data_IF_677715807613
#
_entry.id   IF_677715807613
#
_cell.length_a   1.000
_cell.length_b   1.000
_cell.length_c   1.000
_cell.angle_alpha   90.00
_cell.angle_beta   90.00
_cell.angle_gamma   90.00
#
_symmetry.space_group_name_H-M   'P 1'
#
loop_
_entity.id
_entity.type
_entity.pdbx_description
1 polymer ?
#
# COMPACT_ATOMS: atom_id res chain seq x y z
N UNK A 1 -22.72 -18.79 20.64
CA UNK A 1 -21.93 -18.73 19.24
C UNK A 1 -20.87 -18.13 19.00
N UNK A 2 -19.57 -18.88 19.13
CA UNK A 2 -17.88 -18.09 18.85
C UNK A 2 -17.94 -17.91 17.22
N UNK A 3 -18.35 -16.85 16.79
CA UNK A 3 -17.44 -16.47 15.68
C UNK A 3 -15.91 -16.85 15.91
N UNK A 4 -15.17 -17.78 15.20
CA UNK A 4 -13.77 -17.88 14.92
C UNK A 4 -12.97 -16.72 13.88
N UNK A 5 -12.43 -15.34 14.60
CA UNK A 5 -11.82 -14.30 13.79
C UNK A 5 -10.85 -14.77 13.51
N UNK A 6 -10.25 -15.36 12.50
CA UNK A 6 -9.18 -15.64 11.35
C UNK A 6 -8.23 -14.30 10.93
N UNK A 7 -7.33 -13.62 11.60
CA UNK A 7 -6.61 -12.77 11.03
C UNK A 7 -6.12 -13.49 10.22
N UNK A 8 -5.58 -13.44 8.08
CA UNK A 8 -4.55 -13.94 7.79
C UNK A 8 -3.53 -13.00 7.79
N UNK A 9 -2.26 -13.47 7.77
CA UNK A 9 -1.00 -12.87 7.70
C UNK A 9 -0.48 -13.48 6.84
N UNK A 10 -0.17 -12.95 5.05
CA UNK A 10 1.01 -13.02 4.56
C UNK A 10 2.54 -12.30 4.04
N UNK A 11 3.24 -13.05 3.70
CA UNK A 11 4.77 -12.58 3.46
C UNK A 11 4.98 -12.75 1.95
N UNK A 12 5.52 -11.83 1.02
CA UNK A 12 5.85 -11.80 -0.10
C UNK A 12 7.24 -11.04 -0.20
N UNK A 13 7.46 -11.41 -0.95
CA UNK A 13 8.88 -10.33 -1.76
C UNK A 13 8.13 -9.72 -3.19
N UNK A 14 8.34 -8.29 -3.68
CA UNK A 14 8.32 -8.05 -5.01
C UNK A 14 9.18 -6.66 -5.24
N UNK A 15 10.11 -7.40 -6.10
CA UNK A 15 11.17 -6.12 -7.07
C UNK A 15 12.16 -6.02 -5.81
N UNK A 16 12.46 -6.39 -4.96
CA UNK A 16 13.78 -6.70 -3.24
C UNK A 16 12.87 -5.89 -2.38
N UNK A 17 11.59 -5.77 -2.27
CA UNK A 17 10.81 -5.13 -1.27
C UNK A 17 9.87 -6.43 -0.70
N UNK A 18 10.29 -6.25 0.57
CA UNK A 18 9.65 -7.51 1.65
C UNK A 18 7.70 -6.51 1.92
N UNK A 19 6.45 -7.46 1.39
CA UNK A 19 5.76 -6.81 1.88
C UNK A 19 5.16 -7.75 2.89
N UNK A 20 4.50 -6.82 3.94
CA UNK A 20 3.75 -7.81 4.75
C UNK A 20 1.78 -7.44 4.33
N UNK A 21 1.10 -8.91 4.24
CA UNK A 21 -0.03 -8.32 3.97
C UNK A 21 -0.84 -9.08 5.43
N UNK A 22 -2.17 -8.31 5.53
CA UNK A 22 -2.79 -8.73 6.66
C UNK A 22 -4.22 -8.36 6.27
N UNK A 23 -5.46 -9.63 6.67
CA UNK A 23 -6.63 -9.79 6.36
C UNK A 23 -7.36 -9.75 7.12
N UNK A 24 -8.38 -8.41 7.28
CA UNK A 24 -9.13 -8.28 8.04
C UNK A 24 -10.58 -8.75 8.05
N UNK A 25 -10.59 -9.06 8.92
CA UNK A 25 -12.29 -9.58 9.29
C UNK A 25 -13.40 -9.04 8.64
N UNK A 26 -14.10 -9.58 7.19
CA UNK A 26 -15.09 -8.71 6.58
C UNK A 26 -16.57 -8.85 6.90
N UNK A 27 -17.02 -8.90 8.44
CA UNK A 27 -18.36 -9.30 9.30
C UNK A 27 -18.47 -7.60 9.41
N UNK A 28 -19.42 -6.89 9.45
CA UNK A 28 -19.97 -5.62 10.42
C UNK A 28 -19.46 -5.44 11.74
N UNK A 29 -19.90 -6.37 12.35
CA UNK A 29 -19.42 -6.46 14.04
C UNK A 29 -17.56 -6.52 14.51
N UNK A 30 -16.57 -6.56 13.36
CA UNK A 30 -15.37 -6.15 13.27
C UNK A 30 -15.02 -4.72 13.33
N UNK A 31 -15.94 -3.93 13.29
CA UNK A 31 -15.31 -2.24 12.92
C UNK A 31 -14.38 -2.31 13.78
N UNK A 32 -13.87 -2.73 15.13
CA UNK A 32 -13.17 -2.21 15.53
C UNK A 32 -11.58 -2.85 16.18
N UNK A 33 -11.84 -4.19 15.52
CA UNK A 33 -11.15 -4.92 14.93
C UNK A 33 -10.16 -4.78 13.48
N UNK A 34 -10.82 -4.16 12.71
CA UNK A 34 -10.43 -3.08 11.52
C UNK A 34 -9.68 -2.00 11.76
N UNK A 35 -10.20 -1.42 12.78
CA UNK A 35 -9.49 -0.01 12.85
C UNK A 35 -7.88 -0.28 13.81
N UNK A 36 -8.20 -1.37 14.75
CA UNK A 36 -7.03 -1.59 15.58
C UNK A 36 -5.83 -2.28 14.04
N UNK A 37 -6.20 -3.32 13.20
CA UNK A 37 -5.51 -4.02 12.18
C UNK A 37 -5.50 -2.67 11.22
N UNK A 38 -5.90 -2.00 10.56
CA UNK A 38 -5.41 -1.10 10.05
C UNK A 38 -4.72 -0.04 10.54
N UNK A 39 -3.99 0.13 12.07
CA UNK A 39 -3.40 1.03 12.35
C UNK A 39 -1.66 1.22 12.13
N UNK A 40 -1.09 1.78 11.25
CA UNK A 40 0.11 1.55 10.17
C UNK A 40 0.20 1.43 9.05
N UNK A 41 -0.82 0.68 8.48
CA UNK A 41 -0.85 0.39 7.16
C UNK A 41 -0.29 1.51 5.94
N UNK A 42 0.30 0.62 4.99
CA UNK A 42 0.78 1.82 3.93
C UNK A 42 0.03 1.77 3.21
N UNK A 43 -0.65 1.11 2.27
CA UNK A 43 -1.85 0.88 1.64
C UNK A 43 -2.75 0.19 2.03
N UNK A 44 -3.82 -0.59 1.34
CA UNK A 44 -5.14 -1.21 1.01
C UNK A 44 -5.76 -1.40 -0.40
N UNK A 45 -5.44 -3.25 -0.14
CA UNK A 45 -6.61 -3.64 -1.44
C UNK A 45 -7.36 -4.02 -0.69
N UNK A 46 -8.62 -3.39 -1.26
CA UNK A 46 -10.03 -3.25 -0.92
C UNK A 46 -10.81 -3.69 -1.79
N UNK A 47 -11.33 -5.16 -1.28
CA UNK A 47 -11.65 -6.27 -2.33
C UNK A 47 -13.40 -6.40 -2.37
N UNK A 48 -13.95 -6.20 -3.44
CA UNK A 48 -15.08 -6.29 -3.63
C UNK A 48 -16.15 -7.36 -4.63
N UNK A 49 -16.84 -7.97 -3.14
CA UNK A 49 -17.64 -9.12 -4.72
C UNK A 49 -18.86 -8.23 -5.74
N UNK A 50 -17.61 -8.45 -7.26
CA UNK A 50 -18.60 -7.84 -8.13
C UNK A 50 -19.73 -9.08 -8.51
N UNK A 51 -20.23 -9.98 -8.37
CA UNK A 51 -20.85 -10.85 -8.57
C UNK A 51 -22.43 -10.46 -7.54
N UNK A 52 -21.97 -10.05 -6.59
CA UNK A 52 -23.51 -10.05 -5.52
C UNK A 52 -23.39 -8.43 -4.90
N UNK A 53 -24.22 -7.63 -5.70
CA UNK A 53 -24.61 -6.36 -5.52
C UNK A 53 -25.80 -6.01 -4.01
N UNK A 54 -26.27 -7.12 -3.68
CA UNK A 54 -26.72 -7.03 -2.29
C UNK A 54 -25.84 -6.58 -1.28
N UNK A 55 -24.27 -6.84 -1.15
CA UNK A 55 -23.06 -7.08 -0.68
C UNK A 55 -22.89 -5.54 -0.52
N UNK A 56 -23.32 -4.39 -1.20
CA UNK A 56 -22.78 -3.05 -1.45
C UNK A 56 -22.59 -2.01 -0.88
N UNK A 57 -24.17 -2.69 0.09
CA UNK A 57 -23.79 -1.55 1.44
C UNK A 57 -23.14 -1.46 2.79
N UNK A 58 -22.56 -3.21 2.80
CA UNK A 58 -21.79 -3.22 3.40
C UNK A 58 -20.43 -2.54 3.07
N UNK A 59 -20.01 -3.44 1.74
CA UNK A 59 -18.88 -2.51 1.21
C UNK A 59 -18.47 -1.37 1.45
N UNK A 60 -19.96 -0.63 0.85
CA UNK A 60 -19.56 1.05 1.14
C UNK A 60 -19.33 1.30 2.72
N UNK A 61 -19.92 0.92 3.57
CA UNK A 61 -19.64 0.78 5.18
C UNK A 61 -18.09 0.77 5.07
N UNK A 62 -17.72 -0.33 4.97
CA UNK A 62 -16.05 -0.71 5.41
C UNK A 62 -15.20 0.75 4.00
N UNK A 63 -15.74 0.74 2.81
CA UNK A 63 -15.33 1.87 2.19
C UNK A 63 -15.12 2.84 3.29
N UNK A 64 -15.79 3.53 3.65
CA UNK A 64 -16.27 4.35 4.45
C UNK A 64 -15.28 4.98 5.99
N UNK A 65 -15.61 3.61 6.68
CA UNK A 65 -14.41 3.12 7.65
C UNK A 65 -13.08 2.97 7.03
N UNK A 66 -12.35 2.58 5.99
CA UNK A 66 -11.19 2.76 6.06
C UNK A 66 -11.12 3.75 5.56
N UNK A 67 -11.49 4.73 4.90
CA UNK A 67 -11.37 6.29 4.61
C UNK A 67 -11.30 7.46 5.77
N UNK A 68 -12.21 6.82 6.86
CA UNK A 68 -11.85 7.28 7.94
C UNK A 68 -10.75 6.99 9.11
N UNK A 69 -10.50 5.78 8.51
CA UNK A 69 -9.13 4.82 9.67
C UNK A 69 -7.58 5.70 9.12
N UNK A 70 -7.80 5.64 7.99
CA UNK A 70 -6.72 5.52 7.00
C UNK A 70 -6.58 7.20 6.21
N UNK A 71 -6.92 7.95 7.07
CA UNK A 71 -6.90 8.63 6.07
C UNK A 71 -5.57 9.33 4.97
N UNK A 72 -5.62 9.07 4.17
CA UNK A 72 -4.33 9.84 2.89
C UNK A 72 -3.73 8.24 2.82
N UNK A 73 -4.33 7.35 3.20
CA UNK A 73 -3.29 5.92 2.65
C UNK A 73 -3.81 5.34 1.11
N UNK A 74 -2.43 4.88 0.86
CA UNK A 74 -2.91 4.66 -0.91
C UNK A 74 -4.12 3.54 -0.93
N UNK A 75 -4.82 3.18 -1.82
CA UNK A 75 -5.67 2.35 -2.16
C UNK A 75 -5.85 1.99 -3.28
N UNK A 76 -6.18 0.52 -3.77
CA UNK A 76 -6.67 -0.09 -4.29
C UNK A 76 -7.68 -0.88 -4.39
N UNK A 77 -8.53 -0.75 -5.20
CA UNK A 77 -10.08 -1.76 -5.65
C UNK A 77 -10.13 -2.48 -6.11
N UNK A 78 -10.17 -3.78 -5.41
CA UNK A 78 -10.20 -4.97 -6.35
C UNK A 78 -11.46 -5.53 -6.53
N UNK A 79 -12.39 -5.21 -7.90
CA UNK A 79 -13.46 -5.95 -8.24
C UNK A 79 -13.37 -7.32 -8.59
N UNK A 80 -13.26 -8.06 -7.85
CA UNK A 80 -13.46 -9.20 -7.61
C UNK A 80 -14.06 -10.43 -7.95
N UNK A 81 -13.83 -11.47 -8.28
CA UNK A 81 -15.37 -12.73 -9.07
C UNK A 81 -15.31 -12.56 -10.04
N UNK A 82 -14.59 -11.51 -11.28
CA UNK A 82 -14.45 -11.96 -12.48
C UNK A 82 -14.73 -12.98 -13.69
N UNK A 83 -14.08 -13.94 -12.72
CA UNK A 83 -14.31 -15.30 -13.40
C UNK A 83 -16.03 -16.28 -13.32
N UNK A 84 -17.39 -15.21 -12.50
CA UNK A 84 -18.32 -15.25 -12.73
C UNK A 84 -18.96 -14.98 -13.58
N UNK A 85 -20.17 -15.83 -14.40
CA UNK A 85 -20.80 -14.58 -15.16
C UNK A 85 -21.64 -13.76 -15.23
N UNK A 86 -21.91 -12.74 -15.52
CA UNK A 86 -22.66 -11.39 -15.22
C UNK A 86 -22.19 -10.47 -14.18
N UNK A 87 -21.01 -11.26 -13.38
CA UNK A 87 -20.20 -9.95 -12.74
C UNK A 87 -20.04 -8.66 -13.20
N UNK A 88 -20.22 -7.78 -12.39
CA UNK A 88 -19.97 -6.29 -13.11
C UNK A 88 -18.76 -6.32 -13.47
N UNK A 89 -18.29 -5.02 -14.27
CA UNK A 89 -17.15 -4.34 -14.72
C UNK A 89 -16.73 -3.78 -13.89
N UNK A 90 -15.30 -3.45 -13.08
CA UNK A 90 -14.27 -2.45 -12.70
C UNK A 90 -15.29 -0.55 -12.99
N UNK A 91 -16.01 -0.69 -13.85
CA UNK A 91 -16.76 0.45 -13.99
C UNK A 91 -18.05 0.84 -13.43
N UNK A 92 -18.37 -0.17 -12.94
CA UNK A 92 -19.79 -0.25 -12.90
C UNK A 92 -19.55 -0.55 -11.21
N UNK A 93 -18.34 -1.52 -10.89
CA UNK A 93 -17.99 -1.26 -9.24
C UNK A 93 -17.59 0.19 -8.87
N UNK A 94 -17.29 0.64 -9.54
CA UNK A 94 -17.15 2.19 -9.27
C UNK A 94 -17.89 3.28 -8.91
N UNK A 95 -18.82 2.97 -9.79
CA UNK A 95 -20.21 3.79 -9.89
C UNK A 95 -20.91 3.59 -8.49
N UNK A 96 -21.53 1.97 -8.62
CA UNK A 96 -22.08 1.95 -7.27
C UNK A 96 -21.81 2.05 -5.94
N UNK A 97 -20.13 1.78 -5.99
CA UNK A 97 -19.65 2.42 -4.43
C UNK A 97 -19.37 3.60 -4.09
N UNK A 98 -19.50 4.86 -5.69
CA UNK A 98 -18.72 6.16 -5.55
C UNK A 98 -17.29 6.36 -5.35
N UNK A 99 -16.36 5.07 -5.97
CA UNK A 99 -14.90 5.16 -5.40
C UNK A 99 -14.42 6.40 -6.58
N UNK A 100 -13.98 7.00 -5.81
CA UNK A 100 -13.23 8.15 -6.25
C UNK A 100 -12.05 7.74 -7.87
N UNK A 101 -12.42 9.32 -8.64
CA UNK A 101 -11.50 8.61 -10.18
C UNK A 101 -9.93 8.21 -9.80
N UNK A 102 -9.10 8.81 -8.86
CA UNK A 102 -7.96 8.91 -8.19
C UNK A 102 -7.37 7.63 -8.26
N UNK A 103 -8.49 6.59 -7.60
CA UNK A 103 -8.05 5.34 -7.21
C UNK A 103 -8.76 4.24 -8.06
N UNK A 104 -7.16 3.41 -8.25
CA UNK A 104 -8.01 2.34 -9.21
C UNK A 104 -8.61 1.30 -8.91
N UNK A 105 -8.96 1.03 -9.85
CA UNK A 105 -10.46 -0.33 -10.13
C UNK A 105 -9.89 -1.62 -10.92
N UNK A 106 -9.65 -2.37 -10.29
CA UNK A 106 -8.86 -3.31 -10.88
C UNK A 106 -9.71 -4.40 -11.40
N UNK A 107 -10.27 -4.94 -12.27
CA UNK A 107 -11.06 -6.42 -12.81
C UNK A 107 -9.98 -7.81 -11.80
N UNK A 108 -10.16 -8.60 -11.28
CA UNK A 108 -9.61 -9.19 -10.56
C UNK A 108 -10.58 -10.82 -10.61
N UNK A 109 -9.49 -11.95 -10.02
CA UNK A 109 -10.33 -13.30 -9.88
C UNK A 109 -9.32 -13.96 -8.79
N UNK A 110 -9.71 -14.30 -7.80
CA UNK A 110 -8.66 -14.95 -6.41
C UNK A 110 -9.05 -16.30 -6.97
N UNK A 111 -9.92 -16.67 -7.61
CA UNK A 111 -9.78 -18.17 -7.98
C UNK A 111 -8.58 -18.39 -9.37
N UNK A 112 -8.37 -17.64 -10.09
CA UNK A 112 -8.11 -18.08 -11.36
C UNK A 112 -6.57 -17.22 -11.44
N UNK A 113 -6.25 -16.06 -10.50
CA UNK A 113 -5.33 -15.02 -10.21
C UNK A 113 -5.22 -14.19 -11.13
N UNK A 114 -6.09 -13.79 -12.10
CA UNK A 114 -6.36 -13.00 -12.80
C UNK A 114 -6.24 -11.70 -11.93
N UNK A 115 -5.25 -11.07 -12.48
CA UNK A 115 -4.78 -9.33 -12.04
C UNK A 115 -4.18 -9.31 -10.35
N UNK A 116 -4.49 -10.88 -9.96
CA UNK A 116 -3.77 -10.21 -8.31
C UNK A 116 -2.70 -9.86 -7.74
N UNK A 117 -1.82 -10.37 -8.30
CA UNK A 117 -0.15 -9.59 -8.33
C UNK A 117 -0.42 -8.14 -8.81
N UNK A 118 -1.03 -8.14 -9.90
CA UNK A 118 -1.30 -6.62 -10.83
C UNK A 118 -1.64 -5.99 -9.91
N UNK A 119 -2.77 -6.15 -9.46
CA UNK A 119 -3.14 -5.08 -8.27
C UNK A 119 -2.33 -4.70 -7.03
N UNK A 120 -1.76 -5.89 -6.09
CA UNK A 120 -0.38 -5.81 -5.50
C UNK A 120 0.33 -4.86 -5.77
N UNK A 121 1.20 -5.18 -7.37
CA UNK A 121 2.25 -4.31 -7.77
C UNK A 121 1.50 -2.45 -7.85
N UNK A 122 0.48 -2.62 -8.64
CA UNK A 122 -0.25 -1.23 -8.99
C UNK A 122 -0.45 -0.27 -7.28
N UNK A 123 -0.62 -0.91 -6.34
CA UNK A 123 -0.25 -0.45 -5.20
C UNK A 123 1.13 -0.20 -4.52
N UNK A 124 2.20 -0.92 -4.63
CA UNK A 124 3.52 -1.00 -4.43
C UNK A 124 3.57 0.75 -5.17
N UNK A 125 3.38 0.60 -6.51
CA UNK A 125 3.39 1.69 -7.37
C UNK A 125 3.24 2.81 -6.95
N UNK A 126 1.62 3.24 -6.72
CA UNK A 126 1.66 3.83 -5.89
C UNK A 126 2.27 4.34 -4.37
N UNK A 127 2.54 3.40 -3.94
CA UNK A 127 2.89 3.72 -2.35
C UNK A 127 4.68 4.54 -2.45
N UNK A 128 5.40 4.07 -3.61
CA UNK A 128 6.55 4.92 -3.97
C UNK A 128 6.79 5.82 -4.67
N UNK A 129 5.51 6.24 -5.47
CA UNK A 129 5.25 7.23 -6.50
C UNK A 129 5.26 8.15 -5.14
N UNK A 130 4.26 8.11 -4.12
CA UNK A 130 3.78 9.10 -3.20
C UNK A 130 5.22 9.08 -2.08
N UNK A 131 6.25 8.46 -2.07
CA UNK A 131 7.32 8.88 -1.04
C UNK A 131 8.61 9.32 -2.42
N UNK A 132 8.57 9.41 -3.61
CA UNK A 132 9.52 9.87 -4.88
C UNK A 132 9.98 10.89 -4.20
N UNK A 133 9.09 12.19 -3.87
CA UNK A 133 9.91 13.20 -3.83
C UNK A 133 10.97 13.15 -2.84
N UNK A 134 11.02 12.74 -1.32
CA UNK A 134 11.50 12.91 -0.50
C UNK A 134 13.03 11.50 -0.75
N UNK A 135 12.48 10.53 -1.63
CA UNK A 135 13.60 9.61 -1.90
C UNK A 135 14.32 10.26 -3.26
N UNK A 136 14.15 11.07 -4.11
CA UNK A 136 14.96 11.64 -5.02
C UNK A 136 15.97 12.54 -4.14
N UNK A 137 15.54 13.13 -2.70
CA UNK A 137 16.48 14.16 -1.88
C UNK A 137 17.16 13.42 -1.29
N UNK A 138 16.84 12.39 -0.43
CA UNK A 138 17.71 11.10 -0.07
C UNK A 138 18.56 10.82 -0.96
N UNK A 139 18.50 10.49 -2.60
CA UNK A 139 19.48 10.15 -3.00
C UNK A 139 20.69 10.59 -3.78
N UNK A 140 20.09 11.91 -3.64
CA UNK A 140 21.30 13.25 -3.51
C UNK A 140 22.63 13.12 -2.81
N UNK A 141 22.15 12.70 -1.52
CA UNK A 141 23.08 12.08 -0.43
C UNK A 141 23.59 11.12 0.18
N UNK A 142 22.64 10.09 -0.75
CA UNK A 142 22.97 8.87 -0.53
C UNK A 142 24.69 8.22 -0.28
N UNK A 143 24.61 7.89 1.10
CA UNK A 143 26.39 7.44 1.51
C UNK A 143 27.52 8.73 2.12
N UNK A 144 26.51 9.97 2.04
CA UNK A 144 27.96 11.07 2.59
C UNK A 144 27.67 11.05 3.33
N UNK A 145 29.37 11.20 4.23
CA UNK A 145 29.47 11.23 5.35
C UNK A 145 28.76 12.95 6.34
N UNK A 146 27.60 13.01 6.88
CA UNK A 146 26.81 14.08 7.21
C UNK A 146 25.67 14.04 6.24
N UNK A 147 25.65 13.01 5.27
CA UNK A 147 24.03 12.84 4.52
C UNK A 147 23.12 13.49 5.42
N UNK A 148 22.44 12.99 6.40
CA UNK A 148 21.33 13.46 7.42
C UNK A 148 21.16 14.80 7.61
N UNK A 149 22.51 15.41 8.14
CA UNK A 149 22.18 17.03 8.13
C UNK A 149 21.50 17.83 6.84
N UNK A 150 22.39 17.55 6.05
CA UNK A 150 22.27 17.88 4.26
C UNK A 150 20.88 17.57 3.53
N UNK A 151 20.29 15.96 4.32
CA UNK A 151 19.38 15.86 4.22
C UNK A 151 17.98 17.00 4.80
N UNK A 152 18.56 16.73 6.30
CA UNK A 152 17.26 17.44 6.92
C UNK A 152 17.66 19.18 6.65
N UNK A 153 18.43 19.88 6.04
CA UNK A 153 18.70 21.22 5.67
C UNK A 153 18.16 21.75 4.80
N UNK A 154 18.29 21.09 3.74
CA UNK A 154 17.38 20.80 2.16
C UNK A 154 15.83 20.71 2.64
N UNK A 155 14.86 20.07 3.47
CA UNK A 155 14.13 19.55 3.80
C UNK A 155 13.05 20.55 4.57
N UNK A 156 14.36 21.28 5.47
CA UNK A 156 13.55 22.33 6.21
C UNK A 156 13.16 21.57 7.73
N UNK A 157 14.04 20.53 8.13
CA UNK A 157 13.75 19.66 8.60
C UNK A 157 13.89 19.96 10.07
N UNK A 158 13.50 19.76 11.25
CA UNK A 158 14.46 19.70 12.75
C UNK A 158 14.95 18.36 13.05
N UNK A 159 15.72 18.02 13.73
CA UNK A 159 15.89 16.65 14.10
C UNK A 159 15.07 15.87 14.72
N UNK A 160 13.95 16.34 15.42
CA UNK A 160 12.79 15.13 15.69
C UNK A 160 12.19 14.87 14.33
N UNK A 161 11.82 15.90 13.31
CA UNK A 161 11.25 15.59 11.90
C UNK A 161 11.96 14.38 11.32
N UNK A 162 13.59 14.87 11.44
CA UNK A 162 14.44 14.15 10.15
C UNK A 162 14.37 12.80 11.00
N UNK A 163 14.23 12.48 12.29
CA UNK A 163 14.50 11.54 12.93
C UNK A 163 13.14 10.60 12.58
N UNK A 164 12.15 10.80 12.42
CA UNK A 164 10.83 10.84 12.81
C UNK A 164 10.79 9.75 11.27
N UNK A 165 11.14 10.61 9.97
CA UNK A 165 11.05 10.37 8.60
C UNK A 165 12.03 8.84 8.10
N UNK A 166 12.79 9.97 8.37
CA UNK A 166 14.24 8.63 8.08
C UNK A 166 13.79 6.87 9.35
N UNK A 167 13.77 6.96 10.14
CA UNK A 167 12.84 5.79 10.50
C UNK A 167 11.40 5.18 10.11
N UNK A 168 10.79 5.66 10.08
CA UNK A 168 9.68 5.43 9.50
C UNK A 168 10.04 4.30 7.52
N UNK A 169 10.81 5.31 7.22
CA UNK A 169 11.71 4.48 5.85
C UNK A 169 12.71 3.14 5.95
N UNK A 170 13.27 3.57 7.58
CA UNK A 170 14.22 2.22 7.45
C UNK A 170 13.07 1.06 8.15
N UNK A 171 12.31 1.05 8.84
CA UNK A 171 11.22 0.25 9.38
C UNK A 171 10.87 -0.47 7.50
N UNK A 172 10.35 -0.05 6.27
CA UNK A 172 10.23 -0.25 5.06
C UNK A 172 11.24 -1.13 4.48
N UNK A 173 12.32 -1.01 5.32
CA UNK A 173 13.30 -0.92 4.25
C UNK A 173 13.51 -0.74 3.12
N UNK A 174 13.64 0.96 2.93
CA UNK A 174 13.65 1.58 2.00
C UNK A 174 15.05 2.26 2.37
N UNK A 175 15.51 2.49 2.92
CA UNK A 175 17.09 2.49 3.45
C UNK A 175 17.77 2.11 4.70
N UNK A 176 18.89 1.97 5.10
CA UNK A 176 19.50 1.79 6.17
C UNK A 176 19.98 3.24 6.61
N UNK A 177 20.41 3.02 8.05
CA UNK A 177 20.43 4.29 8.88
C UNK A 177 22.08 4.60 9.49
N UNK A 178 22.68 4.65 9.76
CA UNK A 178 24.07 4.96 10.90
C UNK A 178 23.77 6.11 11.03
N UNK A 179 23.18 6.37 12.34
CA UNK A 179 22.92 7.66 13.50
C UNK A 179 24.45 7.72 14.34
N UNK A 180 25.35 7.09 14.01
CA UNK A 180 26.62 7.69 14.61
C UNK A 180 27.64 8.28 14.14
N UNK A 181 27.56 7.53 12.50
CA UNK A 181 28.50 8.35 11.43
C UNK A 181 27.08 9.62 10.86
N UNK A 182 26.33 9.86 10.96
CA UNK A 182 25.06 10.47 10.17
C UNK A 182 24.87 10.50 8.83
N UNK A 183 25.17 8.79 8.25
CA UNK A 183 24.84 8.10 7.07
C UNK A 183 23.99 7.99 6.93
N UNK A 184 23.39 7.51 5.84
CA UNK A 184 22.34 6.33 5.54
C UNK A 184 22.28 6.13 3.79
N UNK A 185 22.05 4.71 3.52
CA UNK A 185 22.18 4.53 1.99
C UNK A 185 20.84 3.88 1.74
N UNK A 186 20.28 4.27 0.91
CA UNK A 186 18.72 4.00 0.08
C UNK A 186 19.10 2.42 -0.54
N UNK A 187 18.19 1.60 -0.52
CA UNK A 187 18.33 -0.18 -0.69
C UNK A 187 18.35 -0.11 -2.13
N UNK A 188 19.30 -1.20 -2.96
CA UNK A 188 19.16 -1.27 -4.76
C UNK A 188 18.19 -1.23 -5.67
N UNK A 189 17.06 -1.87 -4.54
CA UNK A 189 15.88 -2.18 -4.77
C UNK A 189 15.23 -0.65 -5.09
N UNK A 190 14.97 0.16 -3.73
CA UNK A 190 14.60 1.70 -4.46
C UNK A 190 15.17 2.70 -5.11
N UNK A 191 16.43 2.29 -5.52
CA UNK A 191 17.63 2.74 -6.55
C UNK A 191 16.88 2.24 -7.67
N UNK A 192 16.14 1.29 -7.73
CA UNK A 192 16.30 0.78 -8.93
C UNK A 192 14.90 1.06 -9.28
N UNK A 193 14.19 1.24 -8.69
CA UNK A 193 12.43 1.26 -8.85
C UNK A 193 12.47 2.93 -9.07
N UNK A 194 12.90 4.02 -8.57
CA UNK A 194 13.07 5.58 -8.63
C UNK A 194 13.68 5.28 -9.80
N UNK A 195 14.75 5.00 -10.64
CA UNK A 195 15.39 5.10 -12.31
C UNK A 195 14.24 3.96 -13.06
N UNK A 196 13.30 3.43 -12.81
CA UNK A 196 12.58 2.93 -13.55
C UNK A 196 11.03 2.30 -12.95
N UNK A 197 10.11 3.30 -12.91
CA UNK A 197 9.07 3.25 -11.61
C UNK A 197 8.06 1.92 -12.26
N UNK A 198 7.76 1.86 -13.59
CA UNK A 198 7.48 0.98 -14.56
C UNK A 198 7.59 -0.20 -14.15
N UNK A 199 8.70 -0.33 -13.37
CA UNK A 199 9.56 -2.27 -13.40
C UNK A 199 8.47 -2.78 -12.82
N UNK A 200 7.94 -2.02 -11.58
CA UNK A 200 6.57 -2.88 -10.77
C UNK A 200 5.17 -3.37 -11.44
N UNK A 201 5.18 -2.57 -12.45
CA UNK A 201 3.90 -2.66 -13.01
C UNK A 201 4.19 -4.01 -14.33
N UNK A 202 5.70 -4.18 -14.41
CA UNK A 202 6.19 -5.28 -15.21
C UNK A 202 6.17 -6.51 -14.17
N UNK A 203 5.43 -7.71 -14.80
CA UNK A 203 5.26 -8.99 -13.52
C UNK A 203 6.68 -9.54 -14.18
N UNK A 204 7.44 -10.50 -13.03
CA UNK A 204 8.21 -11.36 -13.21
C UNK A 204 7.53 -12.25 -14.09
N UNK A 205 8.53 -12.54 -15.38
CA UNK A 205 7.78 -13.33 -16.53
C UNK A 205 8.04 -14.84 -16.03
#
# INVERSE_FOLDING_TARGET
>A
HGTTVALDYGKTDVSGLTIHLFGTPGLKHFRVLREILSKGADGVLFVVDSADERRDEEALTVWREVKEFLPGVVCVVMANKQDIDGARRPEEVREALGIPGDVPVVGTSAVTGLNVSLSLRRLLALLVKKAAPILSVLDAYDGEVGGISRFSEKMGFNLSSTRKVLNWLELRGYLDVDWRTGVFWLRDAIKTILKSPDMLLRGSA
#
